data_IF_033982414920
#
_entry.id   IF_033982414920
#
_cell.length_a   1.000
_cell.length_b   1.000
_cell.length_c   1.000
_cell.angle_alpha   90.00
_cell.angle_beta   90.00
_cell.angle_gamma   90.00
#
_symmetry.space_group_name_H-M   'P 1'
#
loop_
_entity.id
_entity.type
_entity.pdbx_description
1 polymer ?
#
# COMPACT_ATOMS: atom_id res chain seq x y z
N UNK A 1 -8.09 -1.57 -1.85
CA UNK A 1 -8.44 -0.45 -1.21
C UNK A 1 -9.60 0.16 -1.41
N UNK A 2 -10.31 0.72 -1.03
CA UNK A 2 -11.52 2.17 -1.19
C UNK A 2 -10.97 3.35 -0.53
N UNK A 3 -10.11 4.41 -1.26
CA UNK A 3 -9.98 5.71 -0.90
C UNK A 3 -10.96 6.62 -0.91
N UNK A 4 -10.92 7.55 0.39
CA UNK A 4 -11.00 8.87 -0.01
C UNK A 4 -10.30 9.87 1.27
N UNK A 5 -9.14 10.21 0.50
CA UNK A 5 -8.26 10.91 1.30
C UNK A 5 -9.05 12.08 1.88
N UNK A 6 -8.12 12.78 3.01
CA UNK A 6 -8.95 14.20 3.92
C UNK A 6 -7.40 14.84 3.85
N UNK A 7 -6.41 14.44 4.36
CA UNK A 7 -5.24 15.37 4.87
C UNK A 7 -4.25 14.42 5.10
N UNK A 8 -3.01 15.51 5.22
CA UNK A 8 -1.78 14.98 5.49
C UNK A 8 -1.18 13.92 4.25
N UNK A 9 -0.57 12.97 3.86
CA UNK A 9 0.00 11.68 3.31
C UNK A 9 -0.94 11.01 2.49
N UNK A 10 -2.58 11.71 2.85
CA UNK A 10 -3.78 10.47 2.57
C UNK A 10 -3.76 10.95 0.74
N UNK A 11 -3.94 11.94 0.54
CA UNK A 11 -3.98 12.49 -0.99
C UNK A 11 -2.54 11.40 -1.81
N UNK A 12 -1.26 11.78 -1.81
CA UNK A 12 -0.14 10.89 -1.64
C UNK A 12 -0.09 9.45 -1.83
N UNK A 13 -1.03 8.75 -0.72
CA UNK A 13 -1.35 7.67 -0.31
C UNK A 13 -2.53 7.03 -1.20
N UNK A 14 -3.07 7.89 -1.44
CA UNK A 14 -4.55 7.48 -2.79
C UNK A 14 -3.52 7.15 -3.73
N UNK A 15 -3.25 8.73 -4.13
CA UNK A 15 -2.46 8.53 -5.64
C UNK A 15 -1.11 7.21 -5.94
N UNK A 16 -0.48 6.63 -5.12
CA UNK A 16 0.28 5.51 -5.74
C UNK A 16 -0.48 4.43 -5.31
N UNK A 17 -1.58 4.44 -4.38
CA UNK A 17 -2.25 3.21 -4.77
C UNK A 17 -3.11 2.71 -5.54
N UNK A 18 -3.61 3.71 -6.49
CA UNK A 18 -4.59 3.52 -7.36
C UNK A 18 -3.93 3.59 -8.57
N UNK A 19 -2.59 4.96 -8.58
CA UNK A 19 -1.58 4.70 -10.21
C UNK A 19 -0.50 3.99 -10.54
N UNK A 20 0.40 3.50 -9.00
CA UNK A 20 1.40 3.05 -9.24
C UNK A 20 1.58 1.88 -8.51
N UNK A 21 0.26 1.07 -8.00
CA UNK A 21 0.76 -0.04 -7.16
C UNK A 21 -0.92 -0.85 -7.92
N UNK A 22 -1.61 0.23 -8.25
CA UNK A 22 -2.84 -0.86 -8.87
C UNK A 22 -3.58 -1.36 -7.73
N UNK A 23 -3.94 -1.32 -6.41
CA UNK A 23 -4.58 -1.99 -4.91
C UNK A 23 -5.45 -1.20 -4.92
N UNK A 24 -5.62 0.10 -5.14
CA UNK A 24 -6.84 1.06 -4.74
C UNK A 24 -7.57 1.82 -5.78
N UNK A 25 -9.10 1.94 -5.50
CA UNK A 25 -10.10 2.57 -6.33
C UNK A 25 -10.19 3.90 -5.08
N UNK A 26 -9.78 5.24 -5.97
CA UNK A 26 -10.49 6.39 -5.19
C UNK A 26 -12.03 7.04 -5.15
N UNK A 27 -12.43 7.61 -3.98
CA UNK A 27 -13.95 7.66 -4.14
C UNK A 27 -13.86 9.30 -4.57
N UNK A 28 -14.85 9.79 -5.49
CA UNK A 28 -15.20 11.11 -6.12
C UNK A 28 -15.39 12.07 -4.64
N UNK A 29 -15.01 13.11 -4.72
CA UNK A 29 -15.33 14.28 -3.70
C UNK A 29 -16.71 14.54 -3.43
N UNK A 30 -17.27 14.45 -4.41
CA UNK A 30 -19.10 14.17 -4.08
C UNK A 30 -19.60 12.74 -3.91
N UNK A 31 -18.94 12.87 -2.63
CA UNK A 31 -19.87 11.71 -1.82
C UNK A 31 -20.97 11.08 -1.96
N UNK A 32 -21.66 9.98 -2.49
CA UNK A 32 -23.50 9.76 -2.48
C UNK A 32 -23.06 8.22 -2.38
N UNK A 33 -23.91 7.76 -1.78
CA UNK A 33 -23.80 6.22 -0.97
C UNK A 33 -24.25 4.95 -2.62
N UNK A 34 -25.11 5.71 -3.75
CA UNK A 34 -24.61 4.83 -5.11
C UNK A 34 -23.59 4.86 -5.37
N UNK A 35 -22.48 5.74 -5.79
CA UNK A 35 -21.28 6.34 -6.36
C UNK A 35 -20.71 5.48 -5.13
N UNK A 36 -20.65 5.40 -3.74
CA UNK A 36 -19.87 4.37 -3.00
C UNK A 36 -20.06 2.59 -2.95
N UNK A 37 -21.40 2.61 -3.49
CA UNK A 37 -21.77 1.10 -3.07
C UNK A 37 -21.66 0.51 -4.75
N UNK A 38 -21.63 1.42 -6.23
CA UNK A 38 -21.00 1.11 -7.12
C UNK A 38 -18.98 0.48 -7.15
N UNK A 39 -18.56 1.09 -6.53
CA UNK A 39 -16.93 1.04 -6.19
C UNK A 39 -16.98 0.21 -5.59
N UNK A 40 -17.57 -0.55 -4.41
CA UNK A 40 -17.41 -1.40 -3.43
C UNK A 40 -17.48 -2.47 -4.22
N UNK A 41 -18.96 -2.92 -5.10
CA UNK A 41 -19.26 -4.11 -5.59
C UNK A 41 -18.01 -4.27 -7.11
N UNK A 42 -17.68 -3.10 -7.55
CA UNK A 42 -16.42 -3.36 -8.48
C UNK A 42 -15.53 -4.06 -7.82
N UNK A 43 -15.00 -3.60 -6.59
CA UNK A 43 -13.77 -3.93 -5.95
C UNK A 43 -14.23 -5.55 -5.59
N UNK A 44 -15.04 -5.74 -5.32
CA UNK A 44 -15.77 -7.18 -4.84
C UNK A 44 -15.74 -8.50 -5.80
N UNK A 45 -16.61 -7.46 -6.58
CA UNK A 45 -16.99 -8.79 -7.50
C UNK A 45 -16.92 -8.46 -9.23
N UNK A 46 -15.97 -7.28 -9.22
CA UNK A 46 -15.84 -6.65 -10.72
C UNK A 46 -14.59 -7.26 -10.81
N UNK A 47 -14.14 -6.82 -12.49
CA UNK A 47 -12.77 -7.46 -12.96
C UNK A 47 -11.80 -6.64 -12.74
N UNK A 48 -12.07 -5.46 -12.01
CA UNK A 48 -10.90 -4.21 -11.39
C UNK A 48 -10.62 -5.05 -10.12
N UNK A 49 -11.86 -5.30 -9.38
CA UNK A 49 -11.53 -5.79 -7.99
C UNK A 49 -10.49 -7.35 -8.08
N UNK A 50 -10.48 -8.16 -9.02
CA UNK A 50 -9.85 -9.22 -9.30
C UNK A 50 -8.49 -8.76 -9.53
N UNK A 51 -8.10 -7.90 -10.56
CA UNK A 51 -7.19 -7.29 -10.98
C UNK A 51 -6.16 -6.68 -9.76
N UNK A 52 -6.86 -6.39 -8.80
CA UNK A 52 -6.31 -5.31 -7.59
C UNK A 52 -5.68 -6.44 -6.78
N UNK A 53 -6.46 -7.43 -6.68
CA UNK A 53 -6.10 -8.50 -5.78
C UNK A 53 -5.04 -9.28 -6.00
N UNK A 54 -4.92 -9.53 -7.25
CA UNK A 54 -3.56 -10.26 -8.07
C UNK A 54 -2.55 -9.17 -7.97
N UNK A 55 -2.44 -7.97 -8.13
CA UNK A 55 -1.60 -7.09 -7.69
C UNK A 55 -1.02 -6.88 -6.44
N UNK A 56 -2.39 -6.57 -5.21
CA UNK A 56 -1.84 -6.70 -3.79
C UNK A 56 -1.10 -8.23 -3.63
N UNK A 57 -1.97 -9.36 -3.86
CA UNK A 57 -0.88 -10.47 -3.93
C UNK A 57 0.48 -10.31 -4.04
N UNK A 58 0.84 -9.89 -5.09
CA UNK A 58 1.99 -9.43 -5.69
C UNK A 58 2.81 -8.54 -4.85
N UNK A 59 2.53 -7.67 -4.17
CA UNK A 59 3.26 -6.93 -3.43
C UNK A 59 3.14 -7.12 -2.10
N UNK A 60 2.21 -8.30 -1.55
CA UNK A 60 2.37 -8.60 -0.37
C UNK A 60 3.73 -9.69 -0.70
N UNK A 61 3.89 -10.44 -1.57
CA UNK A 61 5.15 -11.62 -1.77
C UNK A 61 6.19 -10.89 -2.15
N UNK A 62 6.17 -9.57 -2.66
CA UNK A 62 7.73 -9.17 -2.62
C UNK A 62 7.86 -7.94 -1.43
N UNK A 63 7.03 -7.32 -0.35
CA UNK A 63 7.62 -6.92 1.55
C UNK A 63 7.67 -8.32 2.09
N UNK A 64 7.25 -9.38 1.52
CA UNK A 64 7.42 -10.81 2.26
C UNK A 64 8.81 -11.28 2.14
N UNK A 65 9.46 -11.14 0.94
CA UNK A 65 10.87 -11.47 0.50
C UNK A 65 11.94 -9.90 1.25
N UNK A 66 11.60 -9.17 1.04
CA UNK A 66 12.06 -7.89 1.36
C UNK A 66 12.29 -7.89 3.24
N UNK A 67 11.14 -8.03 4.00
CA UNK A 67 11.36 -8.70 5.18
C UNK A 67 11.85 -9.61 5.68
N UNK A 68 12.30 -11.12 4.95
CA UNK A 68 12.46 -11.86 5.35
C UNK A 68 13.72 -12.12 6.03
N UNK A 69 14.29 -13.18 7.16
CA UNK A 69 15.30 -13.50 7.28
C UNK A 69 16.48 -13.50 6.10
N UNK A 70 17.57 -12.54 5.98
CA UNK A 70 17.98 -11.82 4.90
C UNK A 70 17.80 -11.51 3.74
N UNK A 71 16.30 -10.76 4.43
CA UNK A 71 15.97 -10.07 3.20
C UNK A 71 16.61 -8.46 3.65
N UNK A 72 16.42 -7.96 2.19
CA UNK A 72 17.31 -6.13 2.19
C UNK A 72 16.60 -5.33 3.79
N UNK A 73 15.50 -5.15 4.18
CA UNK A 73 14.97 -4.26 4.62
C UNK A 73 15.43 -4.81 6.14
N UNK A 74 15.38 -6.06 5.94
CA UNK A 74 16.19 -6.54 7.54
C UNK A 74 17.68 -6.21 7.73
N UNK A 75 18.52 -6.94 6.68
CA UNK A 75 19.39 -5.74 6.61
C UNK A 75 19.96 -4.61 6.91
N UNK A 76 19.18 -3.73 6.16
CA UNK A 76 19.16 -2.23 6.51
C UNK A 76 18.75 -1.95 7.47
N UNK A 77 18.29 -2.66 8.54
CA UNK A 77 17.50 -2.17 9.99
C UNK A 77 19.41 -2.62 10.81
N UNK A 78 20.07 -4.04 10.38
CA UNK A 78 20.87 -3.92 11.10
C UNK A 78 21.78 -3.15 10.87
N UNK A 79 21.84 -3.14 10.01
CA UNK A 79 22.96 -1.35 9.43
C UNK A 79 22.60 -0.98 10.23
N UNK A 80 21.48 -0.16 10.17
CA UNK A 80 21.20 1.08 10.89
C UNK A 80 21.93 0.85 12.22
N UNK A 81 21.26 -0.20 12.98
CA UNK A 81 21.57 -0.48 14.41
C UNK A 81 22.93 -0.22 14.56
N UNK A 82 23.66 -1.54 14.12
CA UNK A 82 25.28 -1.25 14.61
C UNK A 82 26.01 -0.38 13.49
N UNK A 83 25.68 0.40 12.84
CA UNK A 83 26.94 1.44 12.43
C UNK A 83 26.76 2.63 13.01
N UNK A 84 25.02 3.31 13.19
CA UNK A 84 24.64 4.46 13.91
C UNK A 84 24.25 4.26 14.97
N UNK A 85 23.52 3.28 15.66
CA UNK A 85 22.94 3.53 16.82
C UNK A 85 23.96 3.13 17.95
N UNK A 86 24.58 1.62 17.48
CA UNK A 86 25.58 1.39 18.55
C UNK A 86 27.28 1.90 18.40
N UNK A 87 27.56 2.18 17.20
CA UNK A 87 28.95 2.95 16.47
C UNK A 87 28.49 4.20 17.56
N UNK A 88 27.79 5.02 17.82
CA UNK A 88 27.46 6.31 18.39
C UNK A 88 28.06 6.63 20.06
N UNK A 89 28.27 5.18 20.41
CA UNK A 89 28.50 4.99 22.08
C UNK A 89 30.11 5.04 22.44
N UNK A 90 30.97 5.19 21.67
CA UNK A 90 32.64 4.61 21.43
C UNK A 90 32.89 6.65 22.04
#
# INVERSE_FOLDING_TARGET
MVSWPFFAEQQTNCWFACNEWGIGIEIDNDVKREKVEKLVRELMEGRKGEEMRENAMEWKRKAEKAACLDGPSLLNLDRLINEVLLEGHE
#
